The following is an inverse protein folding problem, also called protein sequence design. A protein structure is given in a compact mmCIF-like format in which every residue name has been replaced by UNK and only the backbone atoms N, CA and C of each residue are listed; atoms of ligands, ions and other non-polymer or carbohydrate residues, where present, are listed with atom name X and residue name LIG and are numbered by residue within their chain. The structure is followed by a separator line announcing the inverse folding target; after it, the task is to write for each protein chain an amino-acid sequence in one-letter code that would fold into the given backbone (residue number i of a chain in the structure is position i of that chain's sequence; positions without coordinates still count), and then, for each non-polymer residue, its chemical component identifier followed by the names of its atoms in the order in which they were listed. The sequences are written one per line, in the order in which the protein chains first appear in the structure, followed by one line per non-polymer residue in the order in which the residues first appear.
data_IF_783509671215
#
_entry.id   IF_783509671215
#
_cell.length_a   1.000
_cell.length_b   1.000
_cell.length_c   1.000
_cell.angle_alpha   90.00
_cell.angle_beta   90.00
_cell.angle_gamma   90.00
#
_symmetry.space_group_name_H-M   'P 1'
#
loop_
_entity.id
_entity.type
_entity.pdbx_description
1 polymer ?
#
# COMPACT_ATOMS: atom_id res chain seq x y z
N UNK A 1 -5.48 -35.06 -0.43
CA UNK A 1 -5.54 -33.81 0.39
C UNK A 1 -5.88 -32.71 -0.45
N UNK A 2 -7.14 -31.99 -0.91
CA UNK A 2 -7.50 -30.97 -1.35
C UNK A 2 -7.26 -29.75 -0.86
N UNK A 3 -5.58 -29.40 -0.93
CA UNK A 3 -5.96 -28.09 -0.47
C UNK A 3 -6.70 -27.23 -1.23
N UNK A 4 -7.63 -26.69 -0.93
CA UNK A 4 -8.54 -25.60 -1.50
C UNK A 4 -7.66 -24.31 -2.29
N UNK A 5 -7.80 -23.46 -3.24
CA UNK A 5 -7.07 -22.37 -2.77
C UNK A 5 -7.33 -21.67 -2.13
N UNK A 6 -6.56 -20.94 -1.19
CA UNK A 6 -7.06 -19.87 -0.12
C UNK A 6 -6.99 -18.91 -1.51
N UNK A 7 -8.32 -18.09 -1.78
CA UNK A 7 -8.75 -17.66 -2.98
C UNK A 7 -8.14 -16.46 -2.42
N UNK A 8 -6.90 -15.36 -2.89
CA UNK A 8 -6.66 -14.76 -2.45
C UNK A 8 -7.65 -13.61 -2.51
N UNK A 9 -8.66 -13.09 -1.54
CA UNK A 9 -9.53 -12.24 -1.23
C UNK A 9 -8.58 -11.05 -1.39
N UNK A 10 -9.11 -10.18 -2.25
CA UNK A 10 -9.20 -8.87 -2.77
C UNK A 10 -10.22 -7.64 -2.26
N UNK A 11 -9.71 -6.61 -2.06
CA UNK A 11 -10.77 -5.97 -1.31
C UNK A 11 -10.08 -4.63 -2.34
N UNK A 12 -11.53 -3.57 -2.85
CA UNK A 12 -11.86 -2.70 -3.86
C UNK A 12 -11.61 -1.57 -2.88
N UNK A 13 -10.52 -0.50 -3.07
CA UNK A 13 -10.41 0.51 -2.15
C UNK A 13 -11.46 1.52 -3.36
N UNK A 14 -12.22 2.28 -2.64
CA UNK A 14 -13.04 3.54 -3.28
C UNK A 14 -11.90 4.93 -2.94
N UNK A 15 -10.97 4.88 -3.84
CA UNK A 15 -10.34 6.44 -3.60
C UNK A 15 -10.74 7.14 -4.64
N UNK A 16 -10.81 8.39 -4.48
CA UNK A 16 -10.56 9.34 -5.32
C UNK A 16 -9.19 9.59 -6.19
N UNK A 17 -9.58 10.72 -7.34
CA UNK A 17 -8.61 10.52 -8.11
C UNK A 17 -6.76 11.33 -7.55
N UNK A 18 -7.61 12.38 -6.58
CA UNK A 18 -6.10 12.90 -6.02
C UNK A 18 -5.66 11.64 -5.13
N UNK A 19 -5.89 11.29 -3.99
CA UNK A 19 -5.74 9.70 -3.23
C UNK A 19 -5.12 8.85 -3.99
N UNK A 20 -5.56 8.46 -4.97
CA UNK A 20 -4.99 7.36 -6.27
C UNK A 20 -3.73 8.31 -6.85
N UNK A 21 -3.44 8.94 -7.18
CA UNK A 21 -1.86 10.00 -7.56
C UNK A 21 -1.11 9.60 -6.29
N UNK A 22 -1.70 10.82 -5.36
CA UNK A 22 -0.80 10.52 -3.95
C UNK A 22 -0.29 8.84 -3.95
N UNK A 23 -1.23 7.88 -3.45
CA UNK A 23 -0.94 7.09 -3.62
C UNK A 23 0.36 6.37 -4.54
N UNK A 24 0.08 5.98 -5.80
CA UNK A 24 0.70 5.96 -6.85
C UNK A 24 1.99 6.50 -6.69
N UNK A 25 2.67 8.03 -5.87
CA UNK A 25 3.80 8.45 -5.79
C UNK A 25 3.98 8.23 -4.88
N UNK A 26 3.64 7.87 -3.58
CA UNK A 26 4.40 7.32 -2.55
C UNK A 26 4.60 5.92 -2.82
N UNK A 27 4.15 5.23 -3.40
CA UNK A 27 4.91 3.65 -3.25
C UNK A 27 5.92 3.97 -4.37
N UNK A 28 5.64 4.73 -5.73
CA UNK A 28 7.02 4.68 -6.62
C UNK A 28 8.08 5.21 -5.60
N UNK A 29 8.04 6.47 -5.12
CA UNK A 29 9.22 7.01 -4.04
C UNK A 29 10.17 6.17 -3.43
N UNK A 30 9.00 4.75 -3.02
CA UNK A 30 9.69 3.71 -1.92
C UNK A 30 10.37 3.24 -2.57
N UNK A 31 9.53 2.82 -3.86
CA UNK A 31 10.38 2.04 -4.75
C UNK A 31 11.87 2.22 -5.52
N UNK A 32 11.87 3.40 -5.99
CA UNK A 32 12.89 4.49 -6.20
C UNK A 32 13.85 4.59 -5.25
N UNK A 33 13.57 4.85 -3.94
CA UNK A 33 14.66 4.88 -2.62
C UNK A 33 15.64 3.43 -2.22
N UNK A 34 14.97 2.18 -2.85
CA UNK A 34 15.36 1.17 -2.72
C UNK A 34 16.42 1.19 -4.08
N UNK A 35 16.42 1.71 -5.39
CA UNK A 35 17.51 1.83 -6.10
C UNK A 35 18.46 2.57 -5.89
N UNK A 36 17.90 3.56 -5.22
CA UNK A 36 19.06 4.64 -4.60
C UNK A 36 19.89 4.41 -3.44
N UNK A 37 19.43 3.48 -2.33
CA UNK A 37 20.10 3.39 -1.55
C UNK A 37 21.64 2.82 -1.63
N UNK A 38 22.80 2.96 -1.47
CA UNK A 38 23.80 2.81 -1.72
C UNK A 38 24.13 1.36 -0.65
N UNK A 39 23.76 1.45 0.52
CA UNK A 39 23.80 0.31 1.34
C UNK A 39 22.70 -0.91 1.08
N UNK A 40 22.72 -2.03 0.71
CA UNK A 40 21.75 -3.24 0.77
C UNK A 40 21.15 -3.50 2.43
N UNK A 41 22.03 -2.77 3.18
CA UNK A 41 22.06 -3.29 4.75
C UNK A 41 21.39 -2.23 5.11
N UNK A 42 20.85 -0.85 4.68
CA UNK A 42 19.94 0.14 5.40
C UNK A 42 18.35 0.01 5.01
N UNK A 43 17.92 -0.56 3.99
CA UNK A 43 16.56 -0.54 3.37
C UNK A 43 16.61 -1.83 2.95
N UNK A 44 15.56 -2.54 4.13
CA UNK A 44 15.13 -4.10 3.67
C UNK A 44 13.64 -3.61 1.79
N UNK A 45 14.62 -4.53 1.34
CA UNK A 45 13.69 -4.63 -0.23
C UNK A 45 12.07 -4.58 0.52
N UNK A 46 11.89 -3.74 -0.39
CA UNK A 46 9.91 -3.56 -0.17
C UNK A 46 9.54 -4.54 -1.11
N UNK A 47 9.09 -5.39 -0.18
CA UNK A 47 8.04 -6.41 -0.32
C UNK A 47 7.23 -6.66 -1.92
N UNK A 48 7.51 -8.13 -2.56
CA UNK A 48 6.72 -8.02 -3.39
C UNK A 48 5.33 -7.75 -3.67
N UNK A 49 4.92 -7.97 -2.99
CA UNK A 49 3.59 -6.95 -2.52
C UNK A 49 3.47 -5.70 -3.04
N UNK A 50 4.68 -4.91 -2.82
CA UNK A 50 4.22 -3.56 -2.88
C UNK A 50 4.76 -3.21 -4.02
N UNK A 51 5.40 -3.96 -4.86
CA UNK A 51 5.43 -3.72 -6.62
C UNK A 51 4.40 -3.91 -7.24
N UNK A 52 3.55 -5.22 -6.83
CA UNK A 52 2.28 -5.82 -7.55
C UNK A 52 1.18 -4.63 -7.00
N UNK A 53 1.22 -3.83 -6.05
CA UNK A 53 0.22 -3.20 -5.62
C UNK A 53 0.40 -1.88 -6.32
N UNK A 54 1.79 -1.71 -6.67
CA UNK A 54 1.93 -0.16 -7.14
C UNK A 54 1.55 -0.35 -8.75
N UNK A 55 1.82 -1.31 -9.41
CA UNK A 55 0.94 -2.04 -11.02
C UNK A 55 -0.51 -1.61 -10.92
N UNK A 56 -1.09 -2.78 -9.81
CA UNK A 56 -2.09 -2.10 -9.67
C UNK A 56 -2.83 -1.08 -9.76
N UNK A 57 -2.19 -0.42 -8.87
CA UNK A 57 -2.56 1.44 -9.22
C UNK A 57 -2.00 2.09 -10.47
N UNK A 58 -1.31 2.10 -11.23
CA UNK A 58 -0.75 2.34 -12.17
C UNK A 58 -1.45 2.01 -13.40
N UNK A 59 -2.19 0.62 -13.83
CA UNK A 59 -3.34 0.04 -14.48
C UNK A 59 -4.82 0.32 -14.16
N UNK A 60 -4.71 1.73 -13.20
CA UNK A 60 -6.12 2.15 -13.03
C UNK A 60 -6.82 1.05 -12.15
N UNK A 61 -6.07 0.25 -11.77
CA UNK A 61 -6.93 -0.50 -11.04
C UNK A 61 -6.88 -0.09 -9.35
N UNK A 62 -8.17 -0.66 -8.50
CA UNK A 62 -7.96 -0.22 -7.27
C UNK A 62 -8.27 -1.46 -6.40
N UNK A 63 -8.05 -3.09 -6.81
CA UNK A 63 -8.39 -4.46 -6.14
C UNK A 63 -7.33 -4.98 -5.71
N UNK A 64 -6.69 -4.91 -4.46
CA UNK A 64 -5.89 -5.04 -3.44
C UNK A 64 -6.14 -6.29 -3.22
N UNK A 65 -5.09 -7.09 -2.60
CA UNK A 65 -4.80 -8.76 -2.15
C UNK A 65 -4.57 -7.76 -0.41
N UNK A 66 -5.08 -9.09 0.54
CA UNK A 66 -4.78 -8.74 1.62
C UNK A 66 -2.90 -7.68 1.61
N UNK A 67 -2.10 -8.88 1.34
CA UNK A 67 -0.46 -8.50 1.37
C UNK A 67 -0.20 -7.27 0.77
N UNK A 68 -0.99 -6.74 -0.23
CA UNK A 68 -0.90 -5.77 -0.92
C UNK A 68 -1.23 -4.58 -0.06
N UNK A 69 -2.51 -4.65 0.47
CA UNK A 69 -3.02 -3.44 1.46
C UNK A 69 -2.20 -3.71 3.20
N UNK A 70 -1.44 -4.78 3.33
CA UNK A 70 -0.30 -4.70 4.08
C UNK A 70 0.90 -3.99 3.94
N UNK A 71 1.28 -3.86 2.79
CA UNK A 71 2.17 -3.63 2.35
C UNK A 71 2.01 -1.81 2.24
N UNK A 72 0.83 -2.11 1.60
CA UNK A 72 0.75 -0.28 1.13
C UNK A 72 0.47 0.49 3.01
N UNK A 73 -0.08 -0.33 3.69
CA UNK A 73 -0.33 0.24 5.25
C UNK A 73 1.20 0.63 5.50
N UNK A 74 1.99 -0.01 5.57
CA UNK A 74 3.42 -0.18 6.22
C UNK A 74 4.03 1.33 5.97
N UNK A 75 4.12 1.37 4.39
CA UNK A 75 4.61 2.39 3.38
C UNK A 75 3.90 3.60 3.86
N UNK A 76 2.72 4.00 4.00
CA UNK A 76 1.87 4.78 4.56
C UNK A 76 1.99 5.20 6.15
N UNK A 77 2.16 3.96 6.69
CA UNK A 77 2.61 4.86 7.93
C UNK A 77 4.18 5.38 8.16
N UNK A 78 5.27 4.68 7.82
CA UNK A 78 6.66 5.23 7.54
C UNK A 78 6.23 6.54 7.05
N UNK A 79 5.89 7.28 6.01
CA UNK A 79 5.51 8.36 5.35
C UNK A 79 4.49 9.40 6.22
N UNK A 80 3.27 8.76 7.46
CA UNK A 80 2.99 9.38 8.08
C UNK A 80 3.90 9.97 9.61
N UNK A 81 4.82 9.47 9.49
CA UNK A 81 5.92 9.50 10.59
C UNK A 81 7.11 10.27 9.86
N UNK A 82 7.18 10.59 8.37
CA UNK A 82 8.67 11.41 8.07
C UNK A 82 7.88 12.74 8.39
N UNK A 83 9.17 13.47 8.33
CA UNK A 83 8.90 14.85 8.69
C UNK A 83 9.47 15.70 6.86
N UNK A 84 9.55 15.18 6.20
CA UNK A 84 10.65 15.08 4.58
C UNK A 84 8.94 15.97 4.22
N UNK A 85 9.18 15.92 2.36
CA UNK A 85 8.54 17.09 1.46
C UNK A 85 7.22 16.28 1.36
N UNK A 86 6.89 15.74 2.15
CA UNK A 86 5.06 15.16 2.26
C UNK A 86 4.14 15.96 3.13
N UNK A 87 4.72 16.73 4.07
CA UNK A 87 3.62 17.78 4.78
C UNK A 87 2.63 18.07 4.47
N UNK A 88 2.65 18.57 3.32
CA UNK A 88 1.68 19.16 2.11
C UNK A 88 -0.10 18.32 1.98
N UNK A 89 0.98 16.86 2.23
CA UNK A 89 -0.10 15.54 1.46
C UNK A 89 -0.29 15.06 2.41
N UNK A 90 0.11 15.58 4.02
CA UNK A 90 0.02 14.47 5.71
C UNK A 90 -1.46 14.17 5.36
N UNK A 91 -2.56 15.07 5.45
CA UNK A 91 -3.96 14.83 5.74
C UNK A 91 -4.21 13.59 4.74
N UNK A 92 -4.26 13.73 3.35
CA UNK A 92 -4.44 12.89 2.37
C UNK A 92 -3.40 11.30 2.78
N UNK A 93 -2.77 11.28 3.20
CA UNK A 93 -1.62 10.03 3.44
C UNK A 93 -2.05 9.40 5.09
N UNK A 94 -2.61 10.28 5.64
CA UNK A 94 -3.39 9.75 7.20
C UNK A 94 -4.80 8.98 6.38
N UNK A 95 -5.96 9.74 5.51
CA UNK A 95 -7.03 9.12 4.74
C UNK A 95 -7.18 8.12 4.50
N UNK A 96 -6.00 7.80 3.67
CA UNK A 96 -5.49 6.70 2.89
C UNK A 96 -4.88 5.75 3.79
N UNK A 97 -3.87 6.11 4.94
CA UNK A 97 -4.00 4.89 6.11
C UNK A 97 -5.22 4.56 6.73
N UNK A 98 -6.15 5.28 7.08
CA UNK A 98 -7.17 4.55 8.24
C UNK A 98 -8.05 3.98 6.68
N UNK A 99 -8.21 4.37 5.69
CA UNK A 99 -8.58 3.12 4.25
C UNK A 99 -8.43 2.12 3.95
N UNK A 100 -7.21 1.88 3.85
CA UNK A 100 -6.40 0.84 4.04
C UNK A 100 -6.47 0.20 5.13
N UNK A 101 -6.53 0.91 6.13
CA UNK A 101 -7.39 0.03 7.50
C UNK A 101 -7.89 -0.34 8.31
N UNK A 102 -8.81 0.41 7.46
CA UNK A 102 -10.49 -0.24 7.56
C UNK A 102 -10.99 -1.33 6.64
N UNK A 103 -10.51 -1.13 5.07
CA UNK A 103 -10.28 -2.44 4.84
C UNK A 103 -9.96 -3.48 5.28
N UNK A 104 -8.26 -3.84 5.61
CA UNK A 104 -7.72 -5.22 6.31
C UNK A 104 -9.05 -5.68 7.43
N UNK A 105 -9.24 -4.49 8.51
CA UNK A 105 -10.56 -4.93 9.52
C UNK A 105 -11.14 -5.32 9.29
N UNK A 106 -12.18 -4.86 8.21
CA UNK A 106 -13.25 -5.57 7.38
C UNK A 106 -12.85 -6.74 6.98
N UNK A 107 -12.00 -7.18 6.73
CA UNK A 107 -11.74 -8.15 5.76
C UNK A 107 -11.66 -9.55 6.75
N UNK A 108 -11.13 -8.69 7.58
CA UNK A 108 -10.33 -9.82 9.19
C UNK A 108 -11.40 -10.16 9.85
N UNK A 109 -12.89 -10.00 9.74
CA UNK A 109 -14.48 -10.33 10.24
C UNK A 109 -14.89 -10.90 9.71
N UNK A 110 -15.20 -12.21 10.30
CA UNK A 110 -16.01 -13.47 9.38
C UNK A 110 -17.53 -12.88 9.02
N UNK A 111 -17.93 -12.97 8.15
CA UNK A 111 -18.80 -12.43 7.40
C UNK A 111 -19.92 -13.35 8.55
N UNK A 112 -20.73 -13.13 9.27
CA UNK A 112 -21.74 -13.69 10.31
C UNK A 112 -23.04 -13.77 9.72
#
# INVERSE_FOLDING_TARGET
MSSRPRSSRSTTLSLSLEERWTLHHVLLHRIEQEETATNATDVDSPPLALFQAFDTVDDGELRFTDAQLEAIQNVLAEYQRSTDWWELERSRIEHLLECVTTALENDRLPAN
#
